data_IF_568138166974
#
_entry.id   IF_568138166974
#
_cell.length_a   1.000
_cell.length_b   1.000
_cell.length_c   1.000
_cell.angle_alpha   90.00
_cell.angle_beta   90.00
_cell.angle_gamma   90.00
#
_symmetry.space_group_name_H-M   'P 1'
#
loop_
_entity.id
_entity.type
_entity.pdbx_description
1 polymer ?
#
# COMPACT_ATOMS: atom_id res chain seq x y z
N UNK A 1 2.51 14.34 -28.38
CA UNK A 1 3.34 13.80 -28.13
C UNK A 1 3.49 14.58 -26.25
N UNK A 2 2.30 15.03 -26.03
CA UNK A 2 2.10 15.59 -24.44
C UNK A 2 1.36 14.16 -23.89
N UNK A 3 1.07 13.70 -24.56
CA UNK A 3 -0.30 12.43 -24.45
C UNK A 3 0.53 11.36 -23.88
N UNK A 4 2.07 11.26 -24.92
CA UNK A 4 2.77 10.29 -24.66
C UNK A 4 3.15 10.20 -23.27
N UNK A 5 3.81 11.35 -22.73
CA UNK A 5 4.62 11.50 -21.41
C UNK A 5 3.13 11.18 -20.13
N UNK A 6 1.92 11.71 -20.65
CA UNK A 6 0.89 11.77 -20.00
C UNK A 6 1.01 10.16 -19.71
N UNK A 7 0.49 9.66 -20.80
CA UNK A 7 0.36 8.39 -20.24
C UNK A 7 1.05 7.63 -19.33
N UNK A 8 2.76 7.57 -19.96
CA UNK A 8 3.45 7.19 -19.49
C UNK A 8 3.88 7.06 -17.70
N UNK A 9 3.07 8.52 -17.19
CA UNK A 9 3.15 8.44 -15.46
C UNK A 9 1.60 7.89 -15.25
N UNK A 10 0.77 7.87 -15.79
CA UNK A 10 -0.60 7.06 -15.85
C UNK A 10 -0.23 5.83 -15.67
N UNK A 11 0.48 5.24 -16.34
CA UNK A 11 1.38 3.61 -16.27
C UNK A 11 1.82 3.63 -14.91
N UNK A 12 2.84 4.31 -14.67
CA UNK A 12 3.28 4.42 -13.44
C UNK A 12 2.48 3.75 -12.38
N UNK A 13 1.25 5.10 -11.91
CA UNK A 13 0.32 5.30 -11.33
C UNK A 13 -0.31 3.51 -11.25
N UNK A 14 -0.80 3.30 -12.20
CA UNK A 14 -1.57 1.91 -12.33
C UNK A 14 -0.56 0.66 -11.54
N UNK A 15 0.89 0.69 -11.48
CA UNK A 15 2.00 -0.07 -11.52
C UNK A 15 1.71 -0.32 -10.12
N UNK A 16 1.41 0.90 -9.44
CA UNK A 16 2.01 0.69 -7.83
C UNK A 16 0.78 0.52 -7.40
N UNK A 17 -0.60 -0.08 -8.09
CA UNK A 17 -1.64 0.07 -7.19
C UNK A 17 -1.75 -1.43 -6.75
N UNK A 18 -1.77 -1.62 -5.53
CA UNK A 18 -2.03 -3.53 -4.96
C UNK A 18 -3.18 -2.82 -4.18
N UNK A 19 -3.19 -4.51 -4.14
CA UNK A 19 -4.44 -4.83 -2.79
C UNK A 19 -4.22 -5.34 -2.04
N UNK A 20 -5.12 -5.32 -0.95
CA UNK A 20 -4.53 -7.01 0.53
C UNK A 20 -5.39 -6.58 1.30
N UNK A 21 -5.10 -7.35 2.18
CA UNK A 21 -5.99 -7.53 3.65
C UNK A 21 -4.93 -7.57 4.92
N UNK A 22 -5.51 -6.55 5.41
CA UNK A 22 -4.39 -5.91 7.18
C UNK A 22 -4.55 -7.31 7.86
N UNK A 23 -3.33 -7.73 8.01
CA UNK A 23 -3.44 -9.02 9.07
C UNK A 23 -3.58 -8.50 10.45
N UNK A 24 -3.14 -7.34 10.60
CA UNK A 24 -2.81 -7.02 11.74
C UNK A 24 -2.10 -5.11 11.74
N UNK A 25 -2.70 -4.46 12.81
CA UNK A 25 -2.08 -3.23 13.06
C UNK A 25 -2.85 -2.75 14.05
N UNK A 26 -1.09 -2.44 14.72
CA UNK A 26 -0.81 -2.00 16.90
C UNK A 26 -0.93 -0.61 16.23
N UNK A 27 -2.28 0.07 16.60
CA UNK A 27 -2.37 1.36 17.14
C UNK A 27 -1.45 2.52 17.84
N UNK A 28 -1.16 1.50 18.84
CA UNK A 28 -0.46 2.13 19.78
C UNK A 28 0.78 2.53 19.41
N UNK A 29 1.45 1.85 18.48
CA UNK A 29 3.05 1.67 18.17
C UNK A 29 2.52 2.23 16.68
N UNK A 30 1.75 2.34 16.03
CA UNK A 30 2.03 2.94 14.89
C UNK A 30 2.15 1.88 13.25
N UNK A 31 2.28 0.60 13.54
CA UNK A 31 2.55 0.00 12.29
C UNK A 31 1.96 -1.11 12.37
N UNK A 32 2.30 -2.38 11.00
CA UNK A 32 1.08 -3.66 10.56
C UNK A 32 1.81 -3.95 9.78
N UNK A 33 0.56 -5.50 9.10
CA UNK A 33 1.40 -5.77 7.65
C UNK A 33 0.14 -5.84 7.21
N UNK A 34 0.26 -5.99 5.88
CA UNK A 34 -1.03 -6.36 4.68
C UNK A 34 -0.17 -7.26 4.32
N UNK A 35 -1.17 -8.50 3.96
CA UNK A 35 -1.11 -9.46 2.95
C UNK A 35 -1.50 -9.27 1.23
N UNK A 36 -0.57 -8.71 0.76
CA UNK A 36 -0.73 -8.73 -0.66
C UNK A 36 -1.70 -10.00 -1.14
N UNK A 37 -2.67 -9.43 -2.27
CA UNK A 37 -3.89 -10.43 -2.72
C UNK A 37 -3.21 -11.35 -3.19
N UNK A 38 -2.46 -10.58 -4.46
CA UNK A 38 -1.73 -11.20 -5.30
C UNK A 38 -0.41 -12.19 -4.90
N UNK A 39 0.21 -11.81 -4.31
CA UNK A 39 1.71 -12.55 -4.20
C UNK A 39 1.33 -13.21 -2.89
N UNK A 40 0.33 -12.59 -2.00
CA UNK A 40 0.13 -13.28 -0.49
C UNK A 40 1.72 -12.52 0.34
N UNK A 41 2.47 -11.95 -0.54
CA UNK A 41 3.50 -11.55 0.59
C UNK A 41 2.89 -10.48 1.66
N UNK A 42 3.47 -10.39 2.74
CA UNK A 42 3.38 -9.51 3.84
C UNK A 42 4.63 -8.33 3.86
N UNK A 43 3.46 -6.97 3.43
CA UNK A 43 4.14 -5.36 3.51
C UNK A 43 3.99 -4.72 4.39
N UNK A 44 4.87 -4.26 5.27
CA UNK A 44 4.86 -3.59 6.15
C UNK A 44 4.36 -2.43 5.76
N UNK A 45 3.71 -1.76 7.08
CA UNK A 45 2.82 -0.73 6.58
C UNK A 45 2.97 0.10 7.98
N UNK A 46 3.11 1.70 7.73
CA UNK A 46 3.96 2.47 8.95
C UNK A 46 2.54 3.76 8.96
N UNK A 47 1.82 3.78 9.86
CA UNK A 47 0.64 5.13 10.21
C UNK A 47 1.14 6.61 9.16
N UNK A 48 2.20 6.45 9.04
CA UNK A 48 2.61 7.54 8.23
C UNK A 48 2.18 7.41 6.65
N UNK A 49 1.84 6.25 6.45
CA UNK A 49 1.68 5.98 5.29
C UNK A 49 -0.20 5.30 5.12
N UNK A 50 -0.55 5.79 6.03
CA UNK A 50 -2.10 5.95 5.60
C UNK A 50 -2.83 7.17 5.48
N UNK A 51 -3.98 6.91 4.55
CA UNK A 51 -4.66 7.62 4.37
C UNK A 51 -5.71 7.18 5.09
N UNK A 52 -6.32 5.95 5.36
CA UNK A 52 -7.59 5.72 6.44
C UNK A 52 -7.39 4.71 7.67
N UNK A 53 -7.84 4.54 8.34
CA UNK A 53 -7.37 4.43 9.96
C UNK A 53 -7.69 2.76 9.12
N UNK A 54 -6.94 1.72 9.43
CA UNK A 54 -7.24 0.43 9.27
C UNK A 54 -7.47 -0.59 10.32
N UNK A 55 -7.99 -1.49 10.27
CA UNK A 55 -8.12 -2.48 11.39
C UNK A 55 -8.04 -3.84 10.51
N UNK A 56 -7.73 -4.79 11.67
CA UNK A 56 -7.45 -6.06 11.07
C UNK A 56 -8.45 -6.86 10.59
N UNK A 57 -8.00 -7.39 9.33
CA UNK A 57 -8.99 -7.93 8.12
C UNK A 57 -9.43 -7.22 7.35
N UNK A 58 -9.33 -5.87 7.60
CA UNK A 58 -10.14 -4.48 6.36
C UNK A 58 -9.41 -5.01 4.85
N UNK A 59 -9.92 -4.85 3.84
CA UNK A 59 -9.43 -4.59 2.65
C UNK A 59 -9.02 -3.71 2.22
N UNK A 60 -8.17 -3.35 1.70
CA UNK A 60 -7.18 -1.89 1.52
C UNK A 60 -6.59 -2.47 0.20
N UNK A 61 -6.76 -0.91 -0.24
CA UNK A 61 -5.51 -0.84 -1.56
C UNK A 61 -4.45 0.52 -1.58
N UNK A 62 -3.02 0.37 -1.60
CA UNK A 62 -1.93 0.83 -1.50
C UNK A 62 -1.21 1.02 -2.33
N UNK A 63 -0.05 1.64 -2.59
CA UNK A 63 1.10 1.55 -2.98
C UNK A 63 2.22 1.00 -2.19
N UNK A 64 3.38 0.64 -3.32
CA UNK A 64 4.71 -0.04 -2.40
C UNK A 64 5.69 1.28 -2.82
N UNK A 65 5.82 0.97 -2.18
CA UNK A 65 7.47 1.74 -1.51
C UNK A 65 8.87 1.16 -1.51
N UNK A 66 9.71 1.30 -1.74
CA UNK A 66 11.48 0.68 -1.36
C UNK A 66 11.34 1.47 -0.13
N UNK A 67 12.04 0.70 1.02
CA UNK A 67 12.29 1.55 2.18
C UNK A 67 13.77 0.63 2.34
N UNK A 68 14.17 1.21 3.52
CA UNK A 68 15.71 0.60 3.74
C UNK A 68 15.72 -0.86 4.61
N UNK A 69 14.63 -1.41 4.96
CA UNK A 69 14.26 -2.30 5.25
C UNK A 69 13.33 -3.52 4.62
N UNK A 70 13.21 -2.76 3.26
CA UNK A 70 12.01 -3.66 2.35
C UNK A 70 10.83 -2.98 1.88
N UNK A 71 10.01 -3.69 1.23
CA UNK A 71 8.94 -2.82 0.79
C UNK A 71 7.85 -2.32 2.17
N UNK A 72 7.22 -1.13 1.51
CA UNK A 72 6.48 -0.29 2.54
C UNK A 72 5.23 0.19 1.37
N UNK A 73 4.31 -0.05 2.81
CA UNK A 73 2.64 0.21 2.28
C UNK A 73 2.49 1.50 2.03
N UNK A 74 2.28 2.49 1.20
CA UNK A 74 1.69 3.65 1.29
C UNK A 74 0.50 3.89 0.20
N UNK A 75 -0.23 5.42 1.41
CA UNK A 75 -1.14 5.41 0.40
C UNK A 75 -2.07 4.87 0.66
N UNK A 76 -2.30 4.04 1.91
CA UNK A 76 -3.04 3.04 2.31
C UNK A 76 -4.50 3.21 2.60
N UNK A 77 -5.54 2.76 1.91
CA UNK A 77 -7.03 3.27 2.31
C UNK A 77 -8.06 2.10 1.88
N UNK A 78 -8.78 2.37 2.79
CA UNK A 78 -10.13 1.08 2.92
C UNK A 78 -11.08 1.21 1.67
N UNK A 79 -11.27 -0.26 1.15
CA UNK A 79 -11.75 -0.30 -0.69
C UNK A 79 -12.95 -0.82 0.02
#
# INVERSE_FOLDING_TARGET
MTIKAYLANLFKINKMQKEGTVKFFNNLKGFGFISQTDTRTDVFVHSTGLIDNIRENDRVQFDIEEGKKGLNAINVKVI
#
